data_IF_968361493373
#
_entry.id   IF_968361493373
#
_cell.length_a   1.000
_cell.length_b   1.000
_cell.length_c   1.000
_cell.angle_alpha   90.00
_cell.angle_beta   90.00
_cell.angle_gamma   90.00
#
_symmetry.space_group_name_H-M   'P 1'
#
loop_
_entity.id
_entity.type
_entity.pdbx_description
1 polymer ?
#
# COMPACT_ATOMS: atom_id res chain seq x y z
N UNK A 1 29.35 -12.44 22.62
CA UNK A 1 29.01 -12.19 21.37
C UNK A 1 27.95 -11.05 21.62
N UNK A 2 27.78 -10.16 21.22
CA UNK A 2 26.60 -9.41 20.92
C UNK A 2 25.17 -9.66 20.25
N UNK A 3 24.06 -10.07 20.65
CA UNK A 3 23.00 -10.87 19.91
C UNK A 3 22.00 -9.46 19.40
N UNK A 4 22.46 -8.89 17.69
CA UNK A 4 22.35 -7.79 17.35
C UNK A 4 20.69 -8.28 17.23
N UNK A 5 19.68 -7.57 18.03
CA UNK A 5 18.03 -7.31 17.93
C UNK A 5 17.79 -6.83 16.57
N UNK A 6 18.56 -7.33 15.14
CA UNK A 6 18.58 -6.47 13.60
C UNK A 6 17.12 -6.82 13.11
N UNK A 7 16.61 -6.60 12.09
CA UNK A 7 15.91 -7.41 11.12
C UNK A 7 16.28 -7.35 9.38
N UNK A 8 16.74 -8.73 9.58
CA UNK A 8 17.27 -8.76 8.19
C UNK A 8 16.16 -8.90 7.16
N UNK A 9 15.19 -8.67 7.25
CA UNK A 9 14.09 -8.00 5.74
C UNK A 9 14.18 -6.56 5.53
N UNK A 10 14.51 -5.96 6.86
CA UNK A 10 14.50 -4.37 6.39
C UNK A 10 15.42 -3.67 7.46
N UNK A 11 16.05 -4.33 7.82
CA UNK A 11 17.45 -3.61 8.49
C UNK A 11 17.39 -2.94 9.83
N UNK A 12 15.93 -3.16 10.05
CA UNK A 12 16.12 -2.18 11.78
C UNK A 12 16.66 -2.52 12.97
N UNK A 13 17.29 -2.08 13.67
CA UNK A 13 17.68 -2.38 14.53
C UNK A 13 16.70 -2.40 15.88
N UNK A 14 16.70 -3.14 17.08
CA UNK A 14 15.84 -2.75 18.34
C UNK A 14 16.91 -2.88 19.45
N UNK A 15 16.14 -2.26 20.65
CA UNK A 15 17.06 -2.22 21.70
C UNK A 15 16.07 -3.49 23.12
N UNK A 16 15.12 -3.78 22.59
CA UNK A 16 14.55 -4.99 23.09
C UNK A 16 13.93 -6.53 22.51
N UNK A 17 14.12 -7.56 22.97
CA UNK A 17 13.86 -8.50 22.14
C UNK A 17 12.38 -8.50 21.61
N UNK A 18 11.00 -8.54 22.75
CA UNK A 18 10.13 -8.38 22.57
C UNK A 18 9.42 -7.43 21.36
N UNK A 19 10.08 -6.51 21.21
CA UNK A 19 9.65 -5.50 20.38
C UNK A 19 10.32 -6.06 19.35
N UNK A 20 11.71 -6.62 18.53
CA UNK A 20 12.07 -7.18 17.67
C UNK A 20 11.34 -8.50 17.13
N UNK A 21 11.24 -9.20 18.12
CA UNK A 21 9.98 -10.85 17.89
C UNK A 21 8.59 -10.21 17.14
N UNK A 22 8.17 -9.28 17.84
CA UNK A 22 6.82 -8.48 17.24
C UNK A 22 7.01 -8.16 15.89
N UNK A 23 7.82 -7.41 15.20
CA UNK A 23 8.43 -6.69 14.75
C UNK A 23 8.96 -7.59 13.17
N UNK A 24 9.04 -8.72 13.47
CA UNK A 24 9.63 -10.06 13.03
C UNK A 24 8.44 -10.34 11.97
N UNK A 25 7.86 -10.55 13.23
CA UNK A 25 6.40 -11.43 12.52
C UNK A 25 5.75 -10.83 11.34
N UNK A 26 5.63 -9.09 12.40
CA UNK A 26 4.73 -8.33 11.02
C UNK A 26 5.44 -8.41 9.96
N UNK A 27 6.85 -7.77 10.05
CA UNK A 27 7.71 -7.70 8.70
C UNK A 27 7.36 -9.12 7.74
N UNK A 28 7.95 -9.68 8.27
CA UNK A 28 7.56 -11.14 7.59
C UNK A 28 6.37 -11.51 7.10
N UNK A 29 4.89 -10.81 7.61
CA UNK A 29 3.81 -10.87 6.93
C UNK A 29 3.49 -9.67 5.80
N UNK A 30 4.29 -8.63 6.03
CA UNK A 30 3.86 -7.74 5.24
C UNK A 30 5.03 -8.16 3.95
N UNK A 31 6.35 -8.50 4.23
CA UNK A 31 6.99 -8.94 3.05
C UNK A 31 6.20 -10.00 2.22
N UNK A 32 5.59 -11.50 2.85
CA UNK A 32 5.22 -12.16 2.14
C UNK A 32 3.53 -11.12 1.22
N UNK A 33 2.95 -10.69 1.76
CA UNK A 33 2.17 -10.01 1.04
C UNK A 33 2.37 -8.92 0.32
N UNK A 34 2.58 -9.17 -0.83
CA UNK A 34 2.33 -7.80 -2.03
C UNK A 34 1.43 -6.58 -1.91
N UNK A 35 2.18 -5.34 -1.71
CA UNK A 35 1.26 -4.39 -1.37
C UNK A 35 0.22 -4.41 -2.20
N UNK A 36 -1.13 -5.31 -2.20
CA UNK A 36 -2.28 -5.04 -2.75
C UNK A 36 -2.40 -3.34 -1.93
N UNK A 37 -1.79 -2.57 -2.91
CA UNK A 37 -2.64 -0.99 -2.76
C UNK A 37 -4.07 -0.89 -3.21
N UNK A 38 -4.67 -1.01 -2.73
CA UNK A 38 -5.99 -0.69 -2.79
C UNK A 38 -6.41 -0.24 -3.68
N UNK A 39 -6.72 -0.39 -4.96
CA UNK A 39 -7.27 0.48 -6.25
C UNK A 39 -7.83 1.59 -5.73
N UNK A 40 -6.94 2.72 -5.88
CA UNK A 40 -7.61 3.70 -5.62
C UNK A 40 -8.90 4.39 -6.37
N UNK A 41 -9.98 4.80 -5.57
CA UNK A 41 -10.66 5.62 -6.65
C UNK A 41 -10.12 6.78 -7.44
N UNK A 42 -10.81 6.98 -8.32
CA UNK A 42 -10.15 8.09 -9.64
C UNK A 42 -11.00 9.42 -8.80
N UNK A 43 -10.31 10.44 -8.94
CA UNK A 43 -10.69 11.79 -8.66
C UNK A 43 -12.20 11.94 -8.95
N UNK A 44 -12.39 11.96 -9.79
CA UNK A 44 -13.56 11.70 -10.07
C UNK A 44 -15.02 11.77 -9.44
N UNK A 45 -14.99 10.18 -8.74
CA UNK A 45 -15.36 9.04 -7.89
C UNK A 45 -15.21 9.81 -6.78
N UNK A 46 -14.02 10.30 -6.26
CA UNK A 46 -13.82 10.65 -4.85
C UNK A 46 -14.28 12.02 -4.76
N UNK A 47 -14.45 12.58 -5.58
CA UNK A 47 -15.01 14.19 -5.59
C UNK A 47 -16.77 13.92 -5.46
N UNK A 48 -17.37 13.38 -6.13
CA UNK A 48 -18.54 12.86 -6.10
C UNK A 48 -19.05 11.81 -4.72
N UNK A 49 -18.36 11.25 -4.42
CA UNK A 49 -18.59 10.61 -3.06
C UNK A 49 -18.89 9.23 -3.08
N UNK A 50 -18.54 8.52 -4.83
CA UNK A 50 -19.37 7.83 -4.97
C UNK A 50 -18.52 6.66 -5.62
N UNK A 51 -18.89 4.72 -5.10
CA UNK A 51 -17.98 3.76 -5.99
C UNK A 51 -17.26 3.80 -7.13
N UNK A 52 -16.01 3.58 -7.03
CA UNK A 52 -14.90 3.33 -8.15
C UNK A 52 -15.21 1.82 -8.63
N UNK A 53 -15.89 1.85 -9.81
CA UNK A 53 -15.37 0.39 -10.51
C UNK A 53 -14.27 0.48 -11.10
N UNK A 54 -13.12 0.18 -10.79
CA UNK A 54 -11.45 0.86 -11.12
C UNK A 54 -11.08 -0.51 -11.75
N UNK A 55 -11.33 -0.30 -13.34
CA UNK A 55 -10.76 -0.95 -14.53
C UNK A 55 -9.70 -0.43 -14.91
N UNK A 56 -8.62 -1.35 -15.75
CA UNK A 56 -7.17 -0.75 -16.49
C UNK A 56 -6.86 0.94 -17.12
N UNK A 57 -7.94 1.00 -17.25
CA UNK A 57 -7.66 2.67 -18.31
C UNK A 57 -8.84 3.64 -17.86
N UNK A 58 -10.03 3.21 -17.11
CA UNK A 58 -10.88 4.13 -17.03
C UNK A 58 -12.15 3.22 -15.68
N UNK A 59 -12.62 4.10 -14.83
CA UNK A 59 -13.79 4.19 -14.12
C UNK A 59 -14.89 3.64 -15.19
N UNK A 60 -16.00 2.71 -14.94
CA UNK A 60 -16.92 2.59 -15.62
C UNK A 60 -18.24 3.90 -15.49
N UNK A 61 -18.18 4.47 -14.43
CA UNK A 61 -19.15 5.57 -14.19
C UNK A 61 -18.91 6.35 -15.21
N UNK A 62 -17.06 6.94 -14.66
CA UNK A 62 -16.47 7.66 -15.86
C UNK A 62 -16.66 7.83 -17.34
N UNK A 63 -16.59 6.56 -17.58
CA UNK A 63 -16.69 6.26 -19.38
C UNK A 63 -18.28 6.30 -19.59
N UNK A 64 -19.37 6.26 -18.86
CA UNK A 64 -20.84 6.46 -19.53
C UNK A 64 -20.97 7.62 -19.53
N UNK A 65 -20.05 8.51 -18.20
CA UNK A 65 -20.85 10.27 -18.19
C UNK A 65 -19.55 10.78 -19.11
N UNK A 66 -19.25 10.34 -19.89
CA UNK A 66 -18.02 11.18 -20.95
C UNK A 66 -17.34 12.27 -20.04
N UNK A 67 -16.61 11.70 -18.50
CA UNK A 67 -15.78 12.32 -17.99
C UNK A 67 -14.31 12.11 -17.70
N UNK A 68 -13.47 13.11 -17.39
CA UNK A 68 -12.41 12.67 -17.27
C UNK A 68 -11.58 11.56 -16.17
N UNK A 69 -11.17 10.55 -16.82
CA UNK A 69 -11.00 9.35 -15.28
C UNK A 69 -9.52 9.89 -14.87
N UNK A 70 -9.16 10.68 -13.89
CA UNK A 70 -7.73 10.72 -13.36
C UNK A 70 -7.92 9.82 -12.08
N UNK A 71 -6.74 8.91 -12.38
CA UNK A 71 -6.55 7.92 -11.44
C UNK A 71 -5.21 8.94 -10.52
N UNK A 72 -5.38 9.31 -9.42
CA UNK A 72 -4.32 9.35 -8.40
C UNK A 72 -3.20 9.08 -8.45
N UNK A 73 -2.02 9.47 -8.95
CA UNK A 73 -0.65 8.68 -9.04
C UNK A 73 -0.55 8.50 -7.95
N UNK A 74 -0.31 7.01 -7.30
CA UNK A 74 0.70 6.85 -6.40
C UNK A 74 2.18 6.88 -6.40
N UNK A 75 3.05 7.80 -6.30
CA UNK A 75 4.37 7.60 -6.42
C UNK A 75 4.40 6.82 -4.63
N UNK A 76 5.14 5.74 -6.08
CA UNK A 76 5.22 4.27 -5.13
C UNK A 76 7.09 4.62 -4.02
N UNK A 77 6.82 5.11 -2.75
CA UNK A 77 7.84 5.55 -2.34
C UNK A 77 8.46 3.78 -1.65
N UNK A 78 9.54 3.67 -2.60
CA UNK A 78 9.96 2.59 -2.59
C UNK A 78 11.07 3.10 -1.34
N UNK A 79 10.84 2.79 0.16
CA UNK A 79 11.77 2.48 1.51
C UNK A 79 11.88 1.04 2.01
#
# INVERSE_FOLDING_TARGET
MLNALVCHLCGKDFQERKTHTRHMNYCRKKAAKSPKTRKRSCKACTSAKTRCESYSNACLRCLVKGIACVMPFIESNQV
#
